data_IF_773885893225
#
_entry.id   IF_773885893225
#
_cell.length_a   1.000
_cell.length_b   1.000
_cell.length_c   1.000
_cell.angle_alpha   90.00
_cell.angle_beta   90.00
_cell.angle_gamma   90.00
#
_symmetry.space_group_name_H-M   'P 1'
#
loop_
_entity.id
_entity.type
_entity.pdbx_description
1 polymer ?
#
# COMPACT_ATOMS: atom_id res chain seq x y z
N UNK A 1 4.02 15.78 -27.06
CA UNK A 1 5.75 15.87 -26.64
C UNK A 1 5.63 14.23 -25.98
N UNK A 2 6.80 13.98 -27.01
CA UNK A 2 6.95 12.51 -26.48
C UNK A 2 8.12 12.90 -25.50
N UNK A 3 7.96 12.06 -24.04
CA UNK A 3 8.91 12.16 -23.42
C UNK A 3 10.23 11.43 -23.31
N UNK A 4 11.18 12.07 -23.73
CA UNK A 4 12.44 11.48 -24.31
C UNK A 4 13.62 11.73 -23.03
N UNK A 5 13.47 10.16 -22.13
CA UNK A 5 14.80 10.36 -20.70
C UNK A 5 15.93 10.34 -21.00
N UNK A 6 16.11 11.23 -19.98
CA UNK A 6 17.65 11.51 -20.27
C UNK A 6 18.72 10.02 -20.32
N UNK A 7 19.52 9.71 -21.23
CA UNK A 7 20.09 8.64 -21.50
C UNK A 7 21.38 7.91 -20.59
N UNK A 8 21.58 9.19 -20.21
CA UNK A 8 22.57 9.40 -18.51
C UNK A 8 22.05 8.74 -17.37
N UNK A 9 20.49 9.02 -17.34
CA UNK A 9 19.91 8.70 -15.99
C UNK A 9 18.84 7.21 -15.88
N UNK A 10 19.31 6.71 -17.44
CA UNK A 10 18.34 5.36 -17.25
C UNK A 10 19.16 4.39 -17.64
N UNK A 11 18.75 3.25 -16.88
CA UNK A 11 19.61 1.77 -16.88
C UNK A 11 18.29 0.86 -17.13
N UNK A 12 18.84 -0.67 -16.98
CA UNK A 12 17.70 -1.46 -17.36
C UNK A 12 16.67 -1.57 -16.66
N UNK A 13 17.49 -1.45 -15.18
CA UNK A 13 16.67 -1.64 -13.80
C UNK A 13 15.34 -0.88 -13.60
N UNK A 14 15.46 0.64 -14.05
CA UNK A 14 14.47 1.59 -13.64
C UNK A 14 13.83 2.23 -15.09
N UNK A 15 14.05 1.66 -16.09
CA UNK A 15 13.38 1.86 -17.21
C UNK A 15 11.60 1.71 -17.16
N UNK A 16 10.93 1.94 -18.08
CA UNK A 16 9.47 2.18 -18.07
C UNK A 16 9.40 0.39 -18.44
N UNK A 17 8.34 -0.42 -17.51
CA UNK A 17 7.78 -1.40 -17.93
C UNK A 17 6.99 -1.33 -19.08
N UNK A 18 7.12 -1.89 -20.02
CA UNK A 18 6.15 -1.81 -21.48
C UNK A 18 4.69 -2.86 -21.21
N UNK A 19 3.40 -2.52 -21.79
CA UNK A 19 2.57 -2.82 -21.51
C UNK A 19 3.12 -4.73 -21.42
N UNK A 20 3.34 -5.24 -22.11
CA UNK A 20 3.71 -6.50 -22.45
C UNK A 20 4.04 -7.09 -21.22
N UNK A 21 4.90 -6.41 -20.34
CA UNK A 21 5.70 -6.74 -18.72
C UNK A 21 5.00 -6.58 -17.65
N UNK A 22 3.79 -6.08 -17.61
CA UNK A 22 2.91 -5.99 -17.14
C UNK A 22 1.73 -6.96 -17.05
N UNK A 23 2.40 -7.73 -15.86
CA UNK A 23 1.58 -8.95 -15.57
C UNK A 23 0.84 -8.88 -14.26
N UNK A 24 0.78 -7.72 -13.66
CA UNK A 24 0.65 -7.16 -12.38
C UNK A 24 -1.61 -7.15 -12.40
N UNK A 25 -1.99 -8.19 -11.81
CA UNK A 25 -3.53 -7.96 -12.07
C UNK A 25 -4.08 -7.11 -10.67
N UNK A 26 -5.24 -6.75 -10.62
CA UNK A 26 -6.02 -5.41 -9.65
C UNK A 26 -5.90 -6.56 -8.26
N UNK A 27 -6.03 -8.01 -8.22
CA UNK A 27 -6.21 -8.90 -7.43
C UNK A 27 -4.35 -8.73 -6.48
N UNK A 28 -3.46 -8.38 -7.30
CA UNK A 28 -1.89 -8.76 -6.86
C UNK A 28 -2.06 -7.06 -6.44
N UNK A 29 -2.42 -6.62 -6.94
CA UNK A 29 -2.29 -5.07 -6.50
C UNK A 29 -3.00 -4.93 -5.06
N UNK A 30 -4.21 -5.48 -4.88
CA UNK A 30 -4.90 -5.68 -3.48
C UNK A 30 -4.42 -6.41 -2.62
N UNK A 31 -3.47 -7.70 -2.56
CA UNK A 31 -3.43 -8.26 -1.92
C UNK A 31 -1.52 -7.66 -1.30
N UNK A 32 -1.17 -7.01 -1.86
CA UNK A 32 0.33 -6.14 -1.59
C UNK A 32 -0.23 -5.01 -0.95
N UNK A 33 -1.31 -4.49 -1.43
CA UNK A 33 -2.24 -3.32 -0.48
C UNK A 33 -2.29 -3.96 0.97
N UNK A 34 -3.25 -5.54 1.03
CA UNK A 34 -3.34 -5.89 2.86
C UNK A 34 -1.94 -6.03 2.77
N UNK A 35 -1.10 -6.43 2.67
CA UNK A 35 0.24 -6.93 2.98
C UNK A 35 1.04 -5.63 3.83
N UNK A 36 0.65 -4.25 2.97
CA UNK A 36 1.37 -3.37 3.58
C UNK A 36 0.53 -2.46 4.81
N UNK A 37 -0.41 -2.82 4.73
CA UNK A 37 -1.67 -2.26 6.13
C UNK A 37 -1.30 -2.82 7.25
N UNK A 38 -1.20 -4.39 7.47
CA UNK A 38 -1.07 -5.15 7.85
C UNK A 38 0.35 -5.91 8.60
N UNK A 39 0.91 -4.28 9.34
CA UNK A 39 2.11 -4.67 10.10
C UNK A 39 1.86 -3.63 11.75
N UNK A 40 3.07 -3.95 12.61
CA UNK A 40 2.97 -3.72 13.56
C UNK A 40 2.75 -2.70 14.53
N UNK A 41 2.92 -1.29 13.42
CA UNK A 41 2.49 0.10 13.70
C UNK A 41 0.53 0.03 13.82
N UNK A 42 0.35 -0.69 12.85
CA UNK A 42 -0.96 -1.10 12.86
C UNK A 42 -1.59 -1.71 13.95
N UNK A 43 -1.00 -2.41 14.45
CA UNK A 43 -1.45 -3.09 15.41
C UNK A 43 -1.40 -2.14 16.96
N UNK A 44 -0.32 -1.61 16.93
CA UNK A 44 -0.38 -0.29 18.07
C UNK A 44 -1.21 0.15 17.89
N UNK A 45 -1.40 0.94 16.97
CA UNK A 45 -2.66 2.29 16.81
C UNK A 45 -3.69 1.29 17.29
N UNK A 46 -4.40 0.03 17.01
CA UNK A 46 -5.47 -0.61 17.09
C UNK A 46 -5.40 -0.97 19.02
N UNK A 47 -4.38 -1.04 19.46
CA UNK A 47 -4.10 -1.54 20.56
C UNK A 47 -4.36 0.08 21.97
N UNK A 48 -3.51 0.61 20.98
CA UNK A 48 -3.67 2.37 21.85
C UNK A 48 -5.49 2.41 21.64
N UNK A 49 -6.30 2.41 20.97
CA UNK A 49 -7.33 2.21 21.06
C UNK A 49 -8.67 1.73 21.74
N UNK A 50 -8.07 0.42 21.58
CA UNK A 50 -8.89 -0.69 22.72
C UNK A 50 -8.51 0.25 24.01
N UNK A 51 -7.08 0.84 24.14
CA UNK A 51 -6.92 0.81 25.65
C UNK A 51 -7.80 2.26 26.35
N UNK A 52 -7.77 3.21 25.00
CA UNK A 52 -8.65 4.34 24.95
C UNK A 52 -10.48 4.12 25.28
N UNK A 53 -10.73 2.60 25.74
CA UNK A 53 -12.62 2.17 25.80
C UNK A 53 -12.98 1.64 24.39
N UNK A 54 -11.98 1.65 23.08
CA UNK A 54 -12.99 1.16 22.21
C UNK A 54 -12.94 -0.53 22.16
N UNK A 55 -13.79 -1.28 21.83
CA UNK A 55 -13.77 -2.43 21.67
C UNK A 55 -13.16 -3.05 20.79
N UNK A 56 -12.40 -3.67 20.63
CA UNK A 56 -11.52 -4.52 20.06
C UNK A 56 -12.28 -4.69 18.24
N UNK A 57 -13.43 -4.86 18.13
CA UNK A 57 -13.94 -4.44 16.70
C UNK A 57 -14.19 -3.84 16.61
N UNK A 58 -14.26 -2.41 17.06
CA UNK A 58 -14.23 -1.28 16.77
C UNK A 58 -13.18 -0.54 16.32
N UNK A 59 -11.70 -0.97 17.28
CA UNK A 59 -10.90 -0.48 17.05
C UNK A 59 -10.23 -1.15 15.57
N UNK A 60 -9.83 -2.34 15.40
CA UNK A 60 -9.70 -3.09 14.36
C UNK A 60 -10.63 -2.27 12.74
N UNK A 61 -11.80 -2.02 12.75
CA UNK A 61 -12.67 -1.51 11.87
C UNK A 61 -12.19 0.04 12.09
N UNK A 62 -12.05 0.85 13.32
CA UNK A 62 -11.54 2.11 12.74
C UNK A 62 -10.30 2.41 11.93
N UNK A 63 -9.22 1.50 12.32
CA UNK A 63 -8.14 1.32 11.76
C UNK A 63 -8.26 0.85 10.34
N UNK A 64 -9.07 0.27 10.14
CA UNK A 64 -9.38 -0.60 8.56
C UNK A 64 -9.53 0.76 7.66
N UNK A 65 -10.47 1.11 8.08
CA UNK A 65 -10.89 2.89 7.73
C UNK A 65 -10.58 3.51 7.52
N UNK A 66 -9.07 4.04 8.07
CA UNK A 66 -7.90 4.76 8.42
C UNK A 66 -7.19 4.41 7.38
N UNK A 67 -6.44 3.24 7.03
CA UNK A 67 -5.78 2.89 5.68
C UNK A 67 -6.78 3.17 4.94
N UNK A 68 -8.18 2.54 4.63
CA UNK A 68 -8.81 2.77 3.13
C UNK A 68 -9.04 3.79 2.40
N UNK A 69 -8.43 5.17 3.29
CA UNK A 69 -9.14 6.56 3.01
C UNK A 69 -7.01 7.24 2.53
N UNK A 70 -6.26 6.76 3.05
CA UNK A 70 -5.04 7.31 3.13
C UNK A 70 -4.07 6.00 1.73
N UNK A 71 -4.61 5.03 1.33
CA UNK A 71 -3.84 4.15 0.43
C UNK A 71 -4.20 3.83 -0.50
#
# INVERSE_FOLDING_TARGET
MAFEPDRELINDDIAPVPPEGRHWSVMNMASLWVGMVVCVPTYMLAAGLIDQGMSWAQAVCTVMLGNMVVL
#
